data_IF_514766215680
#
_entry.id   IF_514766215680
#
_cell.length_a   1.000
_cell.length_b   1.000
_cell.length_c   1.000
_cell.angle_alpha   90.00
_cell.angle_beta   90.00
_cell.angle_gamma   90.00
#
_symmetry.space_group_name_H-M   'P 1'
#
loop_
_entity.id
_entity.type
_entity.pdbx_description
1 polymer ?
#
# COMPACT_ATOMS: atom_id res chain seq x y z
N UNK A 1 -3.97 -14.52 1.40
CA UNK A 1 -4.52 -13.49 2.31
C UNK A 1 -3.01 -13.09 3.11
N UNK A 2 -1.89 -13.70 3.24
CA UNK A 2 -0.77 -13.02 3.95
C UNK A 2 -0.56 -11.78 3.59
N UNK A 3 -0.12 -11.96 1.56
CA UNK A 3 0.35 -10.51 1.15
C UNK A 3 -0.61 -9.11 1.55
N UNK A 4 -2.34 -9.46 1.05
CA UNK A 4 -3.01 -8.61 1.46
C UNK A 4 -2.97 -7.84 3.63
N UNK A 5 -3.22 -8.95 4.06
CA UNK A 5 -2.55 -8.73 5.59
C UNK A 5 -1.32 -7.90 5.70
N UNK A 6 -0.17 -7.94 5.18
CA UNK A 6 0.63 -7.14 4.83
C UNK A 6 0.88 -5.84 4.25
N UNK A 7 0.16 -5.52 3.19
CA UNK A 7 -0.49 -4.28 2.74
C UNK A 7 -0.96 -3.30 3.53
N UNK A 8 -2.57 -4.44 4.39
CA UNK A 8 -2.58 -3.37 6.03
C UNK A 8 -2.01 -3.32 6.72
N UNK A 9 -0.97 -3.82 7.07
CA UNK A 9 -0.05 -3.80 7.74
C UNK A 9 1.02 -2.34 7.42
N UNK A 10 1.29 -2.24 6.54
CA UNK A 10 2.34 -1.49 5.72
C UNK A 10 1.54 0.06 5.61
N UNK A 11 -0.02 0.13 5.65
CA UNK A 11 -0.87 0.96 5.90
C UNK A 11 -0.67 1.97 7.17
N UNK A 12 -1.38 1.15 8.10
CA UNK A 12 -1.67 1.41 9.43
C UNK A 12 0.12 1.56 9.77
N UNK A 13 0.88 1.52 9.15
CA UNK A 13 2.42 1.48 9.77
C UNK A 13 2.73 3.01 9.36
N UNK A 14 2.43 3.45 7.94
CA UNK A 14 2.17 4.98 7.25
C UNK A 14 1.61 5.66 8.09
N UNK A 15 0.74 5.88 8.63
CA UNK A 15 -0.55 6.69 9.33
C UNK A 15 0.53 6.52 10.75
N UNK A 16 0.95 5.67 11.59
CA UNK A 16 1.58 5.83 12.50
C UNK A 16 3.30 7.01 12.36
N UNK A 17 3.55 6.58 11.19
CA UNK A 17 4.98 7.26 11.05
C UNK A 17 4.58 8.77 10.69
N UNK A 18 3.40 9.14 10.39
CA UNK A 18 3.36 10.91 10.32
C UNK A 18 3.40 11.01 11.95
N UNK A 19 3.02 10.26 13.19
CA UNK A 19 3.31 10.80 14.36
C UNK A 19 4.53 11.25 14.65
N UNK A 20 5.95 10.49 13.82
CA UNK A 20 7.45 10.78 14.19
C UNK A 20 7.59 12.00 13.07
N UNK A 21 6.90 12.92 12.90
CA UNK A 21 7.08 14.47 12.28
C UNK A 21 7.03 15.13 13.24
N UNK A 22 7.18 14.73 14.78
CA UNK A 22 7.36 15.71 15.83
C UNK A 22 8.94 15.06 16.02
N UNK A 23 9.59 14.49 16.03
CA UNK A 23 10.94 14.50 16.03
C UNK A 23 11.71 14.03 15.10
N UNK A 24 11.62 13.53 13.73
CA UNK A 24 12.44 13.17 12.30
C UNK A 24 11.94 14.73 11.78
N UNK A 25 12.99 14.89 10.66
CA UNK A 25 13.03 15.90 9.41
C UNK A 25 11.66 15.63 8.72
N UNK A 26 10.90 15.99 8.55
CA UNK A 26 9.83 16.26 7.62
C UNK A 26 10.13 15.39 5.99
N UNK A 27 11.36 15.84 5.31
CA UNK A 27 11.77 14.64 4.06
C UNK A 27 12.07 13.66 4.12
N UNK A 28 12.52 13.41 5.36
CA UNK A 28 13.02 11.55 6.12
C UNK A 28 11.58 10.76 5.74
N UNK A 29 10.49 11.61 6.51
CA UNK A 29 9.48 10.91 6.91
C UNK A 29 8.73 10.61 5.87
N UNK A 30 8.20 11.89 4.83
CA UNK A 30 8.35 11.63 3.49
C UNK A 30 8.24 10.40 2.43
N UNK A 31 9.80 10.35 2.61
CA UNK A 31 10.52 9.21 1.70
C UNK A 31 10.46 7.47 2.33
N UNK A 32 10.00 7.84 3.98
CA UNK A 32 9.98 6.72 4.44
C UNK A 32 8.51 5.81 3.94
N UNK A 33 7.49 6.95 4.38
CA UNK A 33 5.99 6.85 4.05
C UNK A 33 6.13 6.46 2.62
N UNK A 34 6.77 6.85 1.53
CA UNK A 34 6.98 6.98 0.39
C UNK A 34 6.89 5.32 -0.62
N UNK A 35 7.88 4.91 0.60
CA UNK A 35 8.48 3.28 0.21
C UNK A 35 7.76 2.49 0.97
N UNK A 36 7.01 2.41 1.87
CA UNK A 36 6.18 1.80 2.50
C UNK A 36 4.95 1.61 1.48
N UNK A 37 4.07 2.84 1.23
CA UNK A 37 2.71 3.12 0.46
C UNK A 37 3.16 2.06 -0.86
N UNK A 38 4.34 2.45 -1.41
CA UNK A 38 4.83 1.53 -2.35
C UNK A 38 4.56 0.09 -2.20
N UNK A 39 5.43 -0.49 -1.28
CA UNK A 39 5.61 -1.86 -1.00
C UNK A 39 4.12 -2.45 -0.56
N UNK A 40 3.46 -1.70 -0.02
CA UNK A 40 2.13 -1.49 0.12
C UNK A 40 1.17 -1.88 -1.44
N UNK A 41 1.53 -0.93 -2.02
CA UNK A 41 0.84 -1.29 -3.20
C UNK A 41 0.79 -2.74 -4.58
N UNK A 42 2.56 -2.80 -3.35
CA UNK A 42 3.02 -4.25 -4.52
C UNK A 42 2.11 -5.05 -3.79
N UNK A 43 2.50 -5.39 -2.68
CA UNK A 43 1.20 -6.75 -1.82
C UNK A 43 0.18 -7.05 -1.89
N UNK A 44 -0.63 -5.44 -2.11
CA UNK A 44 -1.88 -5.82 -2.79
C UNK A 44 -2.42 -6.01 -4.33
N UNK A 45 -1.51 -5.75 -5.42
CA UNK A 45 -1.27 -6.12 -6.47
C UNK A 45 -1.40 -8.18 -6.76
N UNK A 46 0.03 -8.02 -5.99
CA UNK A 46 0.02 -9.59 -5.82
C UNK A 46 -1.51 -10.25 -5.05
N UNK A 47 -1.93 -9.54 -4.23
CA UNK A 47 -2.75 -10.35 -3.59
C UNK A 47 -4.74 -10.49 -4.60
N UNK A 48 -4.14 -9.09 -5.25
CA UNK A 48 -5.81 -9.47 -6.86
C UNK A 48 -4.92 -9.94 -7.55
N UNK A 49 -4.12 -10.11 -8.00
CA UNK A 49 -3.65 -11.91 -9.15
C UNK A 49 -3.07 -12.84 -8.88
N UNK A 50 -3.64 -13.18 -7.13
CA UNK A 50 -3.72 -14.40 -6.45
C UNK A 50 -5.26 -15.20 -6.02
N UNK A 51 -5.87 -13.85 -6.17
CA UNK A 51 -7.08 -14.30 -5.67
C UNK A 51 -8.03 -14.97 -7.07
N UNK A 52 -8.14 -14.38 -8.27
CA UNK A 52 -8.85 -15.33 -9.04
C UNK A 52 -7.94 -16.51 -9.51
N UNK A 53 -6.74 -16.60 -9.45
CA UNK A 53 -6.15 -18.01 -9.70
C UNK A 53 -6.47 -18.97 -8.71
N UNK A 54 -7.25 -18.87 -7.53
CA UNK A 54 -7.58 -19.50 -6.92
C UNK A 54 -8.99 -20.13 -7.18
N UNK A 55 -9.96 -19.71 -8.52
CA UNK A 55 -11.50 -20.03 -8.46
C UNK A 55 -11.16 -21.30 -9.25
N UNK A 56 -9.87 -21.97 -10.10
CA UNK A 56 -9.30 -23.17 -10.33
C UNK A 56 -10.00 -24.42 -9.84
N UNK A 57 -10.07 -24.10 -8.32
CA UNK A 57 -10.15 -25.32 -7.54
C UNK A 57 -12.05 -25.86 -7.00
N UNK A 58 -11.97 -27.13 -7.09
CA UNK A 58 -13.03 -28.04 -7.33
C UNK A 58 -14.25 -27.41 -5.80
N UNK A 59 -13.50 -26.64 -5.04
CA UNK A 59 -14.29 -26.27 -4.10
C UNK A 59 -15.15 -25.02 -4.74
N UNK A 60 -14.38 -23.79 -5.18
CA UNK A 60 -15.04 -22.85 -5.90
C UNK A 60 -16.22 -23.29 -7.19
N UNK A 61 -15.62 -24.16 -8.07
CA UNK A 61 -16.47 -24.60 -9.13
C UNK A 61 -17.94 -25.72 -8.06
N UNK A 62 -18.06 -26.14 -7.58
CA UNK A 62 -19.09 -26.80 -6.87
C UNK A 62 -20.17 -25.26 -6.09
N UNK A 63 -19.30 -24.29 -5.89
CA UNK A 63 -20.27 -23.09 -5.61
C UNK A 63 -21.07 -22.34 -6.78
N UNK A 64 -20.05 -21.80 -7.58
CA UNK A 64 -19.86 -21.11 -8.84
C UNK A 64 -20.36 -21.48 -9.88
N UNK A 65 -20.56 -23.15 -9.94
CA UNK A 65 -20.85 -23.83 -11.29
C UNK A 65 -19.14 -24.48 -12.17
N UNK A 66 -19.37 -25.78 -12.40
CA UNK A 66 -18.52 -26.43 -13.30
C UNK A 66 -18.08 -25.61 -14.17
N UNK A 67 -18.58 -24.58 -14.68
CA UNK A 67 -17.94 -23.55 -16.06
C UNK A 67 -16.95 -22.92 -15.57
N UNK A 68 -16.98 -23.19 -14.11
CA UNK A 68 -15.74 -21.89 -13.62
C UNK A 68 -14.42 -22.06 -13.83
N UNK A 69 -13.97 -20.96 -14.37
CA UNK A 69 -12.30 -21.38 -15.53
C UNK A 69 -11.61 -20.01 -14.74
N UNK A 70 -10.22 -19.58 -14.98
CA UNK A 70 -9.39 -18.79 -14.22
C UNK A 70 -9.76 -17.67 -15.18
N UNK A 71 -10.15 -16.35 -14.03
CA UNK A 71 -10.77 -15.26 -14.44
C UNK A 71 -12.00 -14.73 -15.23
N UNK A 72 -12.93 -16.47 -15.08
CA UNK A 72 -14.51 -16.70 -15.60
C UNK A 72 -15.27 -16.94 -14.40
N UNK A 73 -15.85 -16.18 -13.78
CA UNK A 73 -16.57 -16.73 -12.48
C UNK A 73 -18.17 -17.04 -13.20
N UNK A 74 -18.71 -18.18 -13.30
CA UNK A 74 -19.54 -19.29 -14.28
C UNK A 74 -20.88 -18.59 -13.96
N UNK A 75 -21.33 -19.06 -12.91
CA UNK A 75 -22.53 -18.31 -12.25
C UNK A 75 -22.31 -16.84 -11.02
N UNK A 76 -21.46 -16.89 -10.77
CA UNK A 76 -20.68 -15.66 -9.81
C UNK A 76 -20.49 -14.71 -9.93
N UNK A 77 -20.84 -13.84 -9.53
CA UNK A 77 -19.94 -12.50 -9.77
C UNK A 77 -18.92 -12.07 -8.97
N UNK A 78 -18.07 -11.05 -9.03
CA UNK A 78 -17.50 -10.26 -8.06
C UNK A 78 -17.98 -9.46 -7.90
N UNK A 79 -17.71 -8.93 -6.31
CA UNK A 79 -18.63 -8.26 -5.51
C UNK A 79 -17.57 -6.65 -5.01
N UNK A 80 -18.35 -5.81 -4.23
CA UNK A 80 -17.24 -4.47 -4.08
C UNK A 80 -15.84 -4.85 -3.22
N UNK A 81 -16.03 -5.99 -2.62
CA UNK A 81 -14.39 -5.98 -1.88
C UNK A 81 -13.65 -5.80 -3.21
N UNK A 82 -13.32 -6.48 -4.31
CA UNK A 82 -12.42 -6.59 -5.39
C UNK A 82 -12.18 -5.11 -5.72
N UNK A 83 -13.38 -4.56 -6.30
CA UNK A 83 -13.25 -3.24 -6.22
C UNK A 83 -12.65 -2.48 -5.81
N UNK A 84 -13.11 -2.38 -4.48
CA UNK A 84 -12.12 -1.85 -3.40
C UNK A 84 -10.44 -2.01 -3.50
N UNK A 85 -10.33 -3.38 -3.85
CA UNK A 85 -9.52 -3.46 -3.58
C UNK A 85 -8.40 -2.81 -4.85
N UNK A 86 -9.00 -2.81 -6.03
CA UNK A 86 -8.46 -1.84 -7.35
C UNK A 86 -8.22 -0.22 -6.89
N UNK A 87 -9.10 0.33 -6.48
CA UNK A 87 -9.14 1.44 -5.93
C UNK A 87 -8.20 1.97 -5.16
N UNK A 88 -8.09 0.99 -4.06
CA UNK A 88 -6.80 0.77 -2.85
C UNK A 88 -5.25 0.79 -3.35
N UNK A 89 -5.32 0.11 -4.53
CA UNK A 89 -3.55 0.56 -5.30
C UNK A 89 -3.67 1.25 -5.87
N UNK A 90 -4.64 1.72 -6.61
CA UNK A 90 -4.54 2.95 -7.31
C UNK A 90 -4.18 3.99 -6.50
N UNK A 91 -5.31 4.61 -5.29
CA UNK A 91 -4.84 5.15 -3.92
C UNK A 91 -3.27 5.43 -3.48
N UNK A 92 -3.05 3.65 -3.49
CA UNK A 92 -1.75 3.78 -2.72
C UNK A 92 -0.35 4.48 -3.52
N UNK A 93 -0.60 4.16 -4.78
CA UNK A 93 0.44 4.27 -6.07
C UNK A 93 0.39 6.24 -6.02
N UNK A 94 -0.66 7.00 -5.92
CA UNK A 94 -0.81 8.16 -6.14
C UNK A 94 -0.27 8.88 -4.71
N UNK A 95 -0.60 7.94 -3.89
CA UNK A 95 -0.25 8.65 -2.34
C UNK A 95 1.59 8.43 -2.62
N UNK A 96 2.03 7.70 -3.02
CA UNK A 96 3.68 7.20 -2.70
C UNK A 96 4.32 7.92 -4.02
N UNK A 97 3.46 8.58 -5.08
CA UNK A 97 4.16 9.13 -6.09
C UNK A 97 4.33 11.00 -5.36
N UNK A 98 3.28 11.14 -4.83
CA UNK A 98 2.92 12.53 -3.96
C UNK A 98 3.74 12.56 -2.76
N UNK A 99 4.47 11.22 -1.95
CA UNK A 99 5.43 11.26 -1.58
C UNK A 99 6.69 11.40 -1.72
N UNK A 100 7.22 11.00 -2.61
CA UNK A 100 8.17 11.05 -3.33
C UNK A 100 8.35 12.21 -3.70
N UNK A 101 7.51 12.93 -4.54
CA UNK A 101 7.88 14.36 -4.86
C UNK A 101 7.88 15.50 -3.30
N UNK A 102 6.73 15.19 -2.57
CA UNK A 102 7.02 16.20 -1.62
C UNK A 102 8.15 16.04 -0.94
N UNK A 103 9.02 14.73 -0.60
CA UNK A 103 10.21 14.48 0.31
C UNK A 103 10.90 15.10 -0.42
N UNK A 104 10.99 14.81 -1.84
CA UNK A 104 12.40 15.35 -3.22
C UNK A 104 12.42 16.72 -3.00
N UNK A 105 11.19 17.67 -2.80
CA UNK A 105 10.52 18.75 -2.58
C UNK A 105 11.51 19.62 -1.45
N UNK A 106 10.79 19.01 -0.31
CA UNK A 106 11.15 19.04 0.88
C UNK A 106 13.19 19.27 1.05
N UNK A 107 13.85 18.18 0.70
CA UNK A 107 15.06 18.14 0.74
C UNK A 107 15.91 18.51 0.37
N UNK A 108 14.86 19.18 -1.12
CA UNK A 108 16.12 20.49 -2.47
C UNK A 108 15.37 22.00 -1.06
N UNK A 109 14.77 22.05 -0.40
CA UNK A 109 14.39 23.31 0.42
C UNK A 109 15.49 23.43 2.17
N UNK A 110 15.57 22.35 2.13
CA UNK A 110 15.77 22.08 3.55
C UNK A 110 17.76 21.03 3.37
N UNK A 111 18.67 21.63 3.06
CA UNK A 111 19.65 21.18 2.83
C UNK A 111 20.04 20.75 4.21
N UNK A 112 20.74 19.30 4.30
CA UNK A 112 21.14 18.65 5.46
C UNK A 112 21.70 19.47 6.55
N UNK A 113 22.48 20.89 6.39
CA UNK A 113 23.16 21.80 7.32
C UNK A 113 21.94 22.04 8.26
N UNK A 114 20.56 22.01 8.08
CA UNK A 114 19.64 22.29 9.32
C UNK A 114 19.65 20.97 10.10
N UNK A 115 20.27 20.83 10.92
CA UNK A 115 20.33 20.19 12.32
C UNK A 115 19.58 21.14 12.61
N UNK A 116 18.34 21.10 13.34
CA UNK A 116 17.91 21.74 14.59
C UNK A 116 18.78 21.05 15.90
N UNK A 117 19.46 22.01 16.01
CA UNK A 117 20.67 21.48 17.01
C UNK A 117 19.74 21.25 18.54
N UNK A 118 19.75 19.89 18.35
CA UNK A 118 19.63 18.99 19.80
C UNK A 118 19.47 20.60 21.04
N UNK A 119 18.46 20.37 21.33
CA UNK A 119 18.05 20.76 23.49
C UNK A 119 18.95 19.72 23.96
N UNK A 120 20.58 20.03 23.66
CA UNK A 120 21.68 19.59 24.62
C UNK A 120 21.51 20.92 25.81
N UNK A 121 21.69 20.77 26.96
CA UNK A 121 22.23 21.29 28.27
C UNK A 121 23.16 22.69 27.93
N UNK A 122 22.72 23.57 28.17
CA UNK A 122 23.33 24.56 29.26
C UNK A 122 22.18 25.97 29.73
#
# INVERSE_FOLDING_TARGET
MFFVGISMLLVVGSIVCFSLFFFCNAGSVYKICAWMQLASSVCMVMGCMIYPDGWDSEEVKRMCGQRTDKYTLGNCTVRWAYILAIISILDALILSFLAFVLGNRQDKLLPEDFQVESKDHA
#
